data_IF_261082587067
#
_entry.id   IF_261082587067
#
_cell.length_a   1.000
_cell.length_b   1.000
_cell.length_c   1.000
_cell.angle_alpha   90.00
_cell.angle_beta   90.00
_cell.angle_gamma   90.00
#
_symmetry.space_group_name_H-M   'P 1'
#
loop_
_entity.id
_entity.type
_entity.pdbx_description
1 polymer ?
#
# COMPACT_ATOMS: atom_id res chain seq x y z
N UNK A 1 -11.95 20.83 -44.13
CA UNK A 1 -11.52 21.80 -43.35
C UNK A 1 -12.60 22.86 -43.33
N UNK A 2 -13.79 23.27 -43.78
CA UNK A 2 -14.66 24.10 -43.13
C UNK A 2 -15.91 23.48 -42.95
N UNK A 3 -16.05 22.05 -42.84
CA UNK A 3 -17.32 21.35 -41.71
C UNK A 3 -17.16 21.26 -40.84
N UNK A 4 -15.80 21.67 -40.11
CA UNK A 4 -15.29 21.56 -38.73
C UNK A 4 -15.82 22.71 -37.75
N UNK A 5 -16.05 24.45 -38.58
CA UNK A 5 -16.23 25.87 -38.35
C UNK A 5 -17.84 26.08 -38.11
N UNK A 6 -18.97 24.57 -38.41
CA UNK A 6 -19.71 24.80 -38.33
C UNK A 6 -20.47 23.84 -36.65
N UNK A 7 -19.62 23.58 -36.02
CA UNK A 7 -19.85 22.94 -34.64
C UNK A 7 -20.03 24.42 -33.83
N UNK A 8 -21.01 24.07 -32.86
CA UNK A 8 -21.06 25.27 -31.77
C UNK A 8 -20.65 25.38 -31.26
N UNK A 9 -19.22 24.76 -30.59
CA UNK A 9 -18.02 24.69 -29.80
C UNK A 9 -16.51 24.83 -30.35
N UNK A 10 -16.87 24.71 -31.67
CA UNK A 10 -14.85 24.39 -32.87
C UNK A 10 -14.50 25.79 -32.09
N UNK A 11 -14.88 27.10 -32.23
CA UNK A 11 -13.95 28.51 -32.17
C UNK A 11 -13.60 28.10 -30.84
N UNK A 12 -14.95 27.60 -29.86
CA UNK A 12 -13.87 27.93 -28.31
C UNK A 12 -12.83 26.77 -27.96
N UNK A 13 -12.94 25.67 -29.00
CA UNK A 13 -11.85 24.59 -29.39
C UNK A 13 -10.09 25.18 -29.60
N UNK A 14 -10.64 25.69 -30.85
CA UNK A 14 -9.20 26.50 -31.29
C UNK A 14 -8.90 27.23 -30.94
N UNK A 15 -9.65 28.46 -29.95
CA UNK A 15 -8.95 28.80 -28.82
C UNK A 15 -8.10 27.94 -27.77
N UNK A 16 -8.60 27.57 -27.19
CA UNK A 16 -8.28 26.77 -26.02
C UNK A 16 -6.60 25.87 -26.58
N UNK A 17 -6.67 25.25 -27.73
CA UNK A 17 -5.79 25.07 -28.62
C UNK A 17 -4.92 25.69 -28.76
N UNK A 18 -5.18 27.06 -29.45
CA UNK A 18 -3.96 27.67 -29.26
C UNK A 18 -2.85 27.90 -27.82
N UNK A 19 -3.92 28.09 -27.16
CA UNK A 19 -3.63 28.56 -25.49
C UNK A 19 -2.49 27.80 -24.95
N UNK A 20 -2.97 26.51 -25.12
CA UNK A 20 -2.27 25.54 -24.88
C UNK A 20 -1.06 25.19 -25.78
N UNK A 21 -0.89 25.41 -27.27
CA UNK A 21 0.40 25.83 -27.68
C UNK A 21 1.18 27.00 -27.54
N UNK A 22 0.78 27.92 -26.67
CA UNK A 22 1.39 28.79 -26.07
C UNK A 22 2.44 28.68 -24.87
N UNK A 23 1.74 27.31 -24.12
CA UNK A 23 2.21 27.41 -22.85
C UNK A 23 4.08 26.39 -23.44
N UNK A 24 4.46 27.22 -22.05
CA UNK A 24 6.34 26.26 -21.76
C UNK A 24 5.90 25.04 -21.90
N UNK A 25 7.43 24.13 -22.47
CA UNK A 25 7.35 22.52 -22.83
C UNK A 25 7.06 21.97 -21.46
N UNK A 26 6.86 22.82 -20.09
CA UNK A 26 7.56 22.06 -19.33
C UNK A 26 5.78 22.01 -18.34
N UNK A 27 5.41 23.33 -18.78
CA UNK A 27 3.68 23.04 -18.61
C UNK A 27 2.71 22.40 -19.14
N UNK A 28 3.35 22.31 -20.60
CA UNK A 28 2.69 21.15 -21.39
C UNK A 28 2.66 19.73 -20.98
N UNK A 29 4.05 19.30 -20.25
CA UNK A 29 4.16 18.04 -20.13
C UNK A 29 3.71 17.80 -18.96
N UNK A 30 3.35 18.43 -17.45
CA UNK A 30 2.86 18.71 -16.23
C UNK A 30 1.30 18.15 -16.80
N UNK A 31 0.28 19.11 -17.64
CA UNK A 31 -0.64 18.72 -17.81
C UNK A 31 -0.71 17.52 -18.43
N UNK A 32 -0.39 17.02 -19.38
CA UNK A 32 -0.34 15.64 -19.86
C UNK A 32 -0.34 14.76 -18.35
N UNK A 33 0.60 15.25 -17.54
CA UNK A 33 1.01 13.82 -16.63
C UNK A 33 -0.51 14.14 -15.61
N UNK A 34 -0.49 15.67 -15.42
CA UNK A 34 -1.89 15.49 -14.74
C UNK A 34 -3.16 14.67 -15.02
N UNK A 35 -3.27 15.18 -16.28
CA UNK A 35 -4.44 14.10 -17.08
C UNK A 35 -4.29 12.60 -16.87
N UNK A 36 -2.94 12.07 -17.30
CA UNK A 36 -3.01 10.54 -17.01
C UNK A 36 -3.60 10.57 -15.35
N UNK A 37 -2.42 10.78 -14.92
CA UNK A 37 -2.65 10.72 -12.78
C UNK A 37 -3.86 10.76 -12.83
N UNK A 38 -4.56 11.71 -12.53
CA UNK A 38 -5.77 12.29 -12.37
C UNK A 38 -6.78 10.47 -12.36
N UNK A 39 -6.58 10.62 -13.83
CA UNK A 39 -7.64 9.64 -14.59
C UNK A 39 -7.71 8.36 -14.02
N UNK A 40 -5.84 7.89 -13.93
CA UNK A 40 -5.53 6.52 -13.63
C UNK A 40 -6.14 6.25 -12.31
N UNK A 41 -5.57 7.12 -11.51
CA UNK A 41 -5.94 7.63 -9.73
C UNK A 41 -7.40 7.29 -9.70
N UNK A 42 -8.72 7.87 -10.63
CA UNK A 42 -9.91 7.83 -9.98
C UNK A 42 -10.43 6.37 -10.23
N UNK A 43 -10.04 5.50 -11.30
CA UNK A 43 -10.01 4.13 -11.93
C UNK A 43 -9.62 3.27 -10.82
N UNK A 44 -8.43 3.59 -10.38
CA UNK A 44 -7.48 2.62 -9.30
C UNK A 44 -8.51 2.34 -8.06
N UNK A 45 -8.61 3.70 -7.75
CA UNK A 45 -9.69 3.69 -6.28
C UNK A 45 -10.97 3.90 -6.23
N UNK A 46 -11.63 3.43 -7.79
CA UNK A 46 -13.30 3.17 -7.77
C UNK A 46 -13.89 2.33 -7.03
N UNK A 47 -13.27 1.07 -6.07
CA UNK A 47 -13.63 0.88 -5.15
C UNK A 47 -13.96 1.63 -3.78
N UNK A 48 -13.73 2.73 -3.27
CA UNK A 48 -13.68 3.32 -2.64
C UNK A 48 -14.58 4.14 -2.64
N UNK A 49 -15.07 5.13 -1.79
CA UNK A 49 -16.66 6.13 -1.40
C UNK A 49 -16.03 7.46 -2.68
N UNK A 50 -17.09 7.77 -3.08
CA UNK A 50 -16.76 9.18 -3.99
C UNK A 50 -15.81 10.40 -3.42
N UNK A 51 -15.88 10.35 -1.92
CA UNK A 51 -15.90 11.55 -0.71
C UNK A 51 -13.99 10.95 -0.63
N UNK A 52 -13.80 9.50 -0.32
CA UNK A 52 -12.33 9.28 0.06
C UNK A 52 -11.63 9.39 -1.69
N UNK A 53 -11.97 8.92 -2.54
CA UNK A 53 -11.45 9.03 -4.04
C UNK A 53 -11.27 10.45 -4.18
N UNK A 54 -12.19 11.60 -3.97
CA UNK A 54 -11.51 12.97 -4.30
C UNK A 54 -10.34 13.25 -3.29
N UNK A 55 -10.65 12.71 -2.28
CA UNK A 55 -9.47 13.09 -0.84
C UNK A 55 -8.16 12.58 -1.65
N UNK A 56 -7.82 11.21 -1.82
CA UNK A 56 -6.90 10.59 -1.91
C UNK A 56 -6.49 11.19 -3.63
N UNK A 57 -7.11 11.38 -4.23
CA UNK A 57 -7.24 12.07 -5.87
C UNK A 57 -6.31 13.01 -5.61
N UNK A 58 -6.68 14.13 -4.30
CA UNK A 58 -6.30 15.57 -4.44
C UNK A 58 -4.84 15.65 -3.80
N UNK A 59 -4.74 14.51 -2.85
CA UNK A 59 -3.68 14.34 -1.75
C UNK A 59 -2.56 14.20 -2.72
N UNK A 60 -2.34 12.75 -3.38
CA UNK A 60 -1.81 12.41 -4.43
C UNK A 60 -1.23 13.16 -5.41
N UNK A 61 -2.33 13.71 -5.98
CA UNK A 61 -2.11 15.25 -6.90
C UNK A 61 -0.90 16.17 -6.23
N UNK A 62 -1.08 16.41 -5.29
CA UNK A 62 -0.62 17.48 -4.69
C UNK A 62 1.26 17.01 -4.64
N UNK A 63 0.97 15.89 -4.09
CA UNK A 63 2.52 15.10 -3.67
C UNK A 63 2.93 15.17 -5.19
N UNK A 64 2.41 14.55 -5.92
CA UNK A 64 2.95 13.79 -6.81
C UNK A 64 3.67 15.10 -8.10
N UNK A 65 2.89 16.37 -7.83
CA UNK A 65 2.82 17.89 -8.28
C UNK A 65 3.87 18.49 -7.84
N UNK A 66 4.69 18.09 -6.23
CA UNK A 66 5.69 18.76 -6.06
C UNK A 66 6.55 17.75 -6.01
N UNK A 67 6.67 16.91 -6.55
CA UNK A 67 8.18 15.40 -7.15
C UNK A 67 8.15 16.16 -8.79
N UNK A 68 6.94 16.51 -9.52
CA UNK A 68 7.85 17.20 -10.62
C UNK A 68 8.17 18.39 -11.18
N UNK A 69 8.12 18.95 -9.96
CA UNK A 69 8.43 20.23 -9.75
C UNK A 69 10.01 20.27 -9.39
N UNK A 70 10.23 19.47 -8.65
CA UNK A 70 11.08 19.22 -7.64
C UNK A 70 12.46 18.49 -8.59
N UNK A 71 11.80 17.65 -9.51
CA UNK A 71 13.16 16.63 -10.24
C UNK A 71 13.03 17.57 -11.17
N UNK A 72 11.96 18.44 -12.05
CA UNK A 72 12.21 19.39 -12.90
C UNK A 72 13.46 20.59 -12.85
N UNK A 73 13.38 21.13 -11.29
CA UNK A 73 14.41 22.40 -10.92
C UNK A 73 15.59 21.63 -10.82
N UNK A 74 15.88 20.50 -10.10
CA UNK A 74 16.93 19.41 -9.72
C UNK A 74 17.84 19.26 -11.45
N UNK A 75 16.99 18.45 -11.95
CA UNK A 75 16.96 18.51 -13.58
C UNK A 75 17.55 19.87 -14.65
N UNK A 76 17.14 20.86 -14.50
CA UNK A 76 17.27 22.12 -14.73
C UNK A 76 18.94 22.35 -14.10
N UNK A 77 18.98 22.24 -13.08
CA UNK A 77 20.35 22.79 -12.33
C UNK A 77 21.59 21.97 -12.19
N UNK A 78 21.54 20.45 -13.35
CA UNK A 78 21.87 19.41 -13.08
C UNK A 78 23.79 19.94 -14.48
N UNK A 79 22.99 20.80 -15.31
CA UNK A 79 23.99 21.22 -16.11
C UNK A 79 24.39 22.44 -15.63
N UNK A 80 25.65 22.82 -15.87
CA UNK A 80 26.51 23.94 -15.27
C UNK A 80 27.16 24.65 -16.76
N UNK A 81 26.96 25.70 -16.94
CA UNK A 81 28.16 26.15 -18.48
C UNK A 81 28.93 26.58 -17.75
N UNK A 82 30.28 26.75 -18.57
CA UNK A 82 31.36 27.36 -18.34
C UNK A 82 31.81 28.08 -19.74
N UNK A 83 32.02 29.47 -19.87
CA UNK A 83 32.98 29.85 -20.94
C UNK A 83 34.26 29.51 -21.21
N UNK A 84 34.76 28.54 -22.01
CA UNK A 84 35.80 28.09 -22.59
C UNK A 84 36.44 29.00 -23.72
N UNK A 85 37.68 29.62 -23.55
CA UNK A 85 38.81 29.66 -25.10
C UNK A 85 38.67 29.03 -25.82
N UNK A 86 38.46 28.42 -26.74
CA UNK A 86 38.99 27.55 -27.68
C UNK A 86 40.27 28.30 -28.71
N UNK A 87 40.92 27.25 -29.28
CA UNK A 87 42.27 27.96 -29.83
C UNK A 87 41.99 27.46 -31.24
N UNK A 88 41.38 28.19 -32.43
CA UNK A 88 41.51 27.38 -34.01
C UNK A 88 42.79 27.95 -34.64
N UNK A 89 43.91 26.82 -34.31
CA UNK A 89 45.30 26.59 -35.14
C UNK A 89 45.15 26.57 -37.00
N UNK A 90 44.74 27.52 -37.74
CA UNK A 90 45.48 27.87 -39.03
C UNK A 90 46.76 27.75 -39.51
N UNK A 91 47.09 27.81 -40.57
CA UNK A 91 48.20 27.63 -41.20
C UNK A 91 49.27 29.33 -41.00
N UNK A 92 48.64 30.28 -40.63
CA UNK A 92 49.33 31.48 -40.45
C UNK A 92 48.72 32.27 -39.20
N UNK A 93 48.15 31.81 -38.89
CA UNK A 93 47.00 32.30 -37.18
C UNK A 93 46.79 31.38 -36.20
N UNK A 94 46.16 31.71 -34.69
CA UNK A 94 45.79 31.13 -33.77
C UNK A 94 44.68 32.13 -33.38
N UNK A 95 43.87 31.63 -33.77
CA UNK A 95 42.14 32.81 -33.58
C UNK A 95 41.52 32.33 -32.57
N UNK A 96 41.64 32.91 -31.13
CA UNK A 96 40.96 32.48 -30.00
C UNK A 96 39.36 32.91 -30.05
N UNK A 97 38.37 31.97 -29.79
CA UNK A 97 36.78 31.84 -29.90
C UNK A 97 36.07 31.46 -28.91
N UNK A 98 35.20 32.46 -28.06
CA UNK A 98 34.69 32.10 -26.45
C UNK A 98 33.11 30.91 -27.59
N UNK A 99 33.44 29.38 -26.43
CA UNK A 99 32.67 28.23 -26.55
C UNK A 99 32.09 28.15 -25.13
N UNK A 100 30.81 27.95 -24.82
CA UNK A 100 30.08 27.26 -23.61
C UNK A 100 30.56 25.94 -23.46
N UNK A 101 31.06 25.28 -22.37
CA UNK A 101 31.10 24.08 -22.28
C UNK A 101 30.25 23.74 -21.31
N UNK A 102 29.49 22.50 -21.67
CA UNK A 102 28.38 22.38 -20.97
C UNK A 102 28.87 20.70 -19.93
N UNK A 103 28.93 21.06 -18.77
CA UNK A 103 29.14 19.75 -17.72
C UNK A 103 28.37 19.26 -16.56
N UNK A 104 28.12 18.49 -15.73
CA UNK A 104 27.20 18.35 -14.85
C UNK A 104 27.96 19.02 -13.36
N UNK A 105 27.12 19.54 -12.79
CA UNK A 105 27.29 20.23 -11.73
C UNK A 105 27.47 19.02 -10.41
N UNK A 106 28.42 19.04 -10.31
CA UNK A 106 29.44 17.45 -9.01
C UNK A 106 28.29 17.87 -7.96
N UNK A 107 27.83 18.89 -7.42
CA UNK A 107 27.32 19.38 -6.18
C UNK A 107 25.84 18.57 -6.55
N UNK A 108 25.08 19.10 -6.86
CA UNK A 108 23.88 18.79 -7.51
C UNK A 108 23.84 17.34 -7.57
N UNK A 109 24.63 16.43 -8.86
CA UNK A 109 24.42 15.38 -8.96
C UNK A 109 24.55 14.22 -8.07
N UNK A 110 25.69 15.13 -6.78
CA UNK A 110 26.15 14.16 -5.63
C UNK A 110 24.91 13.91 -5.04
N UNK A 111 24.09 15.38 -4.41
CA UNK A 111 22.81 15.47 -3.75
C UNK A 111 21.96 14.87 -3.89
N UNK A 112 21.05 14.89 -5.14
CA UNK A 112 20.19 14.29 -5.80
C UNK A 112 20.23 12.61 -5.90
N UNK A 113 21.18 12.54 -6.21
CA UNK A 113 22.01 10.73 -6.18
C UNK A 113 22.11 10.29 -4.56
N UNK A 114 22.39 10.55 -3.67
CA UNK A 114 22.73 10.20 -2.20
C UNK A 114 20.89 10.47 -1.65
N UNK A 115 20.06 11.11 -2.28
CA UNK A 115 18.71 11.60 -1.45
C UNK A 115 17.99 10.76 -2.14
N UNK A 116 18.24 10.15 -3.61
CA UNK A 116 17.26 9.06 -3.60
C UNK A 116 17.42 7.96 -3.49
N UNK A 117 18.36 7.48 -3.47
CA UNK A 117 19.03 6.35 -2.44
C UNK A 117 18.75 5.88 -1.11
N UNK A 118 18.37 7.15 -0.16
CA UNK A 118 18.40 7.10 0.68
C UNK A 118 17.04 7.48 1.21
N UNK A 119 16.13 8.06 0.57
CA UNK A 119 14.41 8.16 0.26
C UNK A 119 14.18 7.01 0.07
N UNK A 120 14.20 5.77 -0.46
CA UNK A 120 13.88 4.72 -1.05
C UNK A 120 14.05 3.68 0.00
N UNK A 121 14.76 3.61 1.32
CA UNK A 121 14.65 3.36 2.67
C UNK A 121 13.05 3.46 3.13
N UNK A 122 12.64 5.11 2.93
CA UNK A 122 10.94 5.17 3.61
C UNK A 122 9.83 4.24 2.64
N UNK A 123 10.69 3.51 1.29
CA UNK A 123 9.65 2.60 0.83
C UNK A 123 10.12 0.94 1.38
N UNK A 124 10.46 1.00 1.64
CA UNK A 124 11.01 -0.17 2.48
C UNK A 124 11.35 -1.50 0.83
N UNK A 125 11.69 -0.88 0.38
CA UNK A 125 12.35 -1.38 -1.01
C UNK A 125 13.88 -2.10 -0.73
N UNK A 126 14.53 -1.71 0.77
CA UNK A 126 15.49 -2.39 0.56
C UNK A 126 15.11 -3.93 1.74
N UNK A 127 13.84 -3.63 2.49
CA UNK A 127 13.70 -5.17 2.86
C UNK A 127 13.64 -6.04 1.88
N UNK A 128 13.52 -5.78 0.66
CA UNK A 128 13.51 -7.14 0.09
C UNK A 128 15.00 -7.56 -0.61
N UNK A 129 15.25 -8.62 -0.58
CA UNK A 129 16.56 -8.85 -1.23
C UNK A 129 17.00 -8.59 -2.38
N UNK A 130 15.56 -8.89 -3.67
CA UNK A 130 16.08 -7.89 -5.01
C UNK A 130 15.87 -6.81 -5.37
N UNK A 131 15.30 -5.74 -4.55
CA UNK A 131 15.92 -4.17 -4.25
C UNK A 131 16.97 -4.02 -4.12
N UNK A 132 18.14 -4.75 -3.16
CA UNK A 132 19.02 -4.38 -2.67
C UNK A 132 20.28 -4.92 -3.72
N UNK A 133 20.00 -5.86 -4.53
CA UNK A 133 20.30 -6.18 -5.76
C UNK A 133 20.48 -5.23 -7.02
N UNK A 134 19.20 -4.71 -6.76
CA UNK A 134 19.01 -3.76 -7.63
C UNK A 134 19.45 -2.46 -7.69
N UNK A 135 19.46 -2.02 -6.63
CA UNK A 135 20.09 -0.39 -6.31
C UNK A 135 21.58 -1.02 -6.32
N UNK A 136 22.39 -1.82 -5.89
CA UNK A 136 24.16 -1.90 -6.20
C UNK A 136 24.29 -2.19 -7.21
N UNK A 137 23.64 -3.23 -8.52
CA UNK A 137 23.60 -3.07 -9.59
C UNK A 137 23.30 -1.34 -10.27
N UNK A 138 22.10 -1.30 -10.32
CA UNK A 138 22.18 0.87 -10.55
C UNK A 138 23.24 1.33 -10.10
N UNK A 139 23.56 1.45 -8.90
CA UNK A 139 25.06 2.17 -8.68
C UNK A 139 26.12 1.71 -9.54
N UNK A 140 26.23 0.78 -9.73
CA UNK A 140 27.71 0.35 -10.62
C UNK A 140 27.86 0.87 -11.56
N UNK A 141 26.56 0.68 -12.54
CA UNK A 141 26.11 1.24 -13.53
C UNK A 141 26.29 2.04 -13.98
N UNK A 142 26.02 3.11 -12.72
CA UNK A 142 25.64 4.70 -12.69
C UNK A 142 27.49 5.28 -12.95
N UNK A 143 27.92 4.80 -11.79
CA UNK A 143 29.47 5.16 -11.79
C UNK A 143 29.79 4.57 -13.03
N UNK A 144 30.21 3.45 -13.75
CA UNK A 144 30.42 3.13 -14.93
C UNK A 144 30.51 4.77 -16.06
N UNK A 145 29.09 4.68 -16.48
CA UNK A 145 28.55 5.58 -16.90
C UNK A 145 29.34 7.15 -16.92
N UNK A 146 29.00 7.50 -15.79
CA UNK A 146 30.14 8.52 -14.93
C UNK A 146 31.30 8.81 -15.36
N UNK A 147 32.35 7.41 -15.33
CA UNK A 147 33.69 7.31 -15.14
C UNK A 147 33.65 7.44 -17.26
N UNK A 148 33.10 6.65 -17.56
CA UNK A 148 32.96 6.95 -19.17
C UNK A 148 32.40 8.51 -19.61
N UNK A 149 32.51 9.36 -19.37
CA UNK A 149 32.20 10.82 -19.33
C UNK A 149 30.71 10.52 -20.57
N UNK A 150 29.71 9.61 -20.40
CA UNK A 150 28.57 9.43 -20.62
C UNK A 150 27.39 10.40 -20.41
N UNK A 151 27.37 11.49 -20.40
CA UNK A 151 26.53 12.91 -20.21
C UNK A 151 25.54 12.73 -20.12
N UNK A 152 24.71 12.18 -21.36
CA UNK A 152 23.78 11.62 -22.06
C UNK A 152 23.29 10.53 -21.18
N UNK A 153 23.43 9.24 -21.22
CA UNK A 153 23.37 7.97 -20.60
C UNK A 153 23.05 8.38 -18.87
N UNK A 154 24.11 8.89 -18.68
CA UNK A 154 24.24 9.41 -17.11
C UNK A 154 23.21 9.78 -16.40
N UNK A 155 22.56 11.05 -17.30
CA UNK A 155 21.53 12.05 -16.96
C UNK A 155 20.41 11.03 -17.09
N UNK A 156 20.00 10.69 -17.95
CA UNK A 156 18.79 9.38 -18.38
C UNK A 156 18.76 8.39 -17.21
N UNK A 157 19.95 7.83 -16.42
CA UNK A 157 19.87 7.09 -15.42
C UNK A 157 19.65 7.54 -13.77
N UNK A 158 20.18 9.49 -14.12
CA UNK A 158 19.47 9.98 -12.99
C UNK A 158 18.39 10.18 -13.24
N UNK A 159 17.89 10.83 -14.20
CA UNK A 159 16.34 11.14 -13.89
C UNK A 159 15.33 9.86 -13.89
N UNK A 160 15.53 8.79 -14.46
CA UNK A 160 15.42 7.45 -14.04
C UNK A 160 15.22 6.82 -12.33
N UNK A 161 16.14 7.41 -12.05
CA UNK A 161 16.38 6.88 -10.60
C UNK A 161 15.27 8.07 -9.91
N UNK A 162 15.45 8.97 -9.93
CA UNK A 162 14.50 10.24 -9.22
C UNK A 162 12.59 9.85 -9.50
N UNK A 163 12.59 9.43 -10.48
CA UNK A 163 11.25 8.86 -11.36
C UNK A 163 10.88 7.96 -10.31
N UNK A 164 11.85 6.34 -10.55
CA UNK A 164 11.74 5.43 -9.54
C UNK A 164 11.24 5.68 -8.02
N UNK A 165 12.38 6.93 -7.30
CA UNK A 165 12.18 7.12 -6.13
C UNK A 165 10.75 8.29 -5.89
N UNK A 166 10.54 8.99 -6.72
CA UNK A 166 9.02 9.37 -6.54
C UNK A 166 7.76 9.03 -6.66
N UNK A 167 8.01 7.87 -7.74
CA UNK A 167 6.72 6.85 -7.94
C UNK A 167 6.48 5.93 -6.54
N UNK A 168 7.58 5.57 -6.29
CA UNK A 168 7.53 4.26 -4.77
C UNK A 168 6.89 5.47 -3.78
N UNK A 169 7.63 6.42 -3.22
CA UNK A 169 7.34 6.91 -2.57
C UNK A 169 5.71 7.63 -2.66
N UNK A 170 5.35 7.94 -3.40
CA UNK A 170 4.02 8.13 -3.90
C UNK A 170 3.16 7.17 -3.55
N UNK A 171 3.56 6.00 -4.29
CA UNK A 171 2.92 4.74 -4.07
C UNK A 171 2.56 4.75 -2.47
N UNK A 172 4.12 4.34 -1.55
CA UNK A 172 3.78 3.83 -0.14
C UNK A 172 2.89 4.74 0.26
N UNK A 173 3.47 6.28 0.09
CA UNK A 173 1.83 7.40 0.99
C UNK A 173 0.66 7.31 0.27
N UNK A 174 -0.09 6.72 -0.87
CA UNK A 174 -0.95 6.24 -1.37
C UNK A 174 -1.67 5.45 -0.37
N UNK A 175 -1.17 4.16 -0.42
CA UNK A 175 -0.99 2.55 0.87
C UNK A 175 -1.18 3.21 1.75
N UNK A 176 -0.69 3.98 2.37
CA UNK A 176 -1.16 4.56 3.81
C UNK A 176 -2.10 5.35 4.23
N UNK A 177 -2.39 6.45 3.15
CA UNK A 177 -3.63 6.96 3.04
C UNK A 177 -4.69 5.86 2.56
N UNK A 178 -5.50 4.72 1.95
CA UNK A 178 -5.83 3.73 1.79
C UNK A 178 -5.90 3.15 3.01
N UNK A 179 -4.47 2.59 3.95
CA UNK A 179 -4.84 1.99 5.34
C UNK A 179 -5.68 3.21 6.81
N UNK A 180 -5.29 4.07 6.42
CA UNK A 180 -5.92 5.07 7.41
C UNK A 180 -7.10 5.42 6.88
N UNK A 181 -7.86 5.61 5.88
CA UNK A 181 -9.17 5.86 5.22
C UNK A 181 -9.92 4.45 5.58
N UNK A 182 -9.48 3.03 5.80
CA UNK A 182 -10.34 2.01 5.74
C UNK A 182 -10.38 1.94 7.23
N UNK A 183 -9.50 2.14 7.95
CA UNK A 183 -9.14 2.40 9.48
C UNK A 183 -10.37 3.36 9.87
N UNK A 184 -10.59 4.45 9.38
CA UNK A 184 -11.35 5.43 9.49
C UNK A 184 -12.96 4.92 9.09
N UNK A 185 -13.46 4.24 7.94
CA UNK A 185 -14.40 4.10 7.66
C UNK A 185 -15.21 2.31 8.56
N UNK A 186 -13.89 1.81 8.63
CA UNK A 186 -14.69 0.31 9.44
C UNK A 186 -13.91 0.99 11.32
N UNK A 187 -13.99 1.86 11.62
CA UNK A 187 -13.60 2.73 12.80
C UNK A 187 -14.83 2.38 14.06
N UNK A 188 -14.80 1.92 14.86
CA UNK A 188 -16.17 1.31 16.08
C UNK A 188 -16.54 2.92 16.29
N UNK A 189 -17.96 2.87 16.45
CA UNK A 189 -18.89 4.38 17.18
C UNK A 189 -18.58 4.37 18.46
N UNK A 190 -18.52 3.36 18.66
CA UNK A 190 -18.69 2.78 20.77
C UNK A 190 -16.98 3.22 21.13
N UNK A 191 -17.51 3.27 22.18
CA UNK A 191 -16.18 3.58 23.15
C UNK A 191 -15.27 2.75 23.43
N UNK A 192 -13.68 3.00 22.87
CA UNK A 192 -13.12 1.56 23.02
C UNK A 192 -12.64 0.98 24.03
N UNK A 193 -12.44 0.10 24.57
CA UNK A 193 -11.96 -0.97 26.15
C UNK A 193 -10.61 -1.01 25.54
N UNK A 194 -10.04 -1.33 26.90
CA UNK A 194 -8.16 -1.67 27.17
C UNK A 194 -8.09 -3.16 26.80
N UNK A 195 -8.04 -3.47 25.70
CA UNK A 195 -7.75 -4.51 25.23
C UNK A 195 -6.33 -5.51 25.45
N UNK A 196 -5.58 -4.71 25.43
CA UNK A 196 -4.20 -4.94 25.60
C UNK A 196 -3.03 -5.69 26.72
N UNK A 197 -4.31 -6.13 27.56
CA UNK A 197 -4.25 -6.37 28.71
C UNK A 197 -4.04 -8.42 29.03
N UNK A 198 -3.38 -8.36 28.10
CA UNK A 198 -3.12 -10.36 27.15
C UNK A 198 -2.02 -10.83 28.60
N UNK A 199 -2.11 -11.55 29.29
CA UNK A 199 -0.73 -12.43 30.18
C UNK A 199 -0.74 -13.82 29.27
N UNK A 200 0.49 -14.37 28.70
CA UNK A 200 0.52 -15.22 28.10
C UNK A 200 1.37 -16.22 29.06
N UNK A 201 1.01 -17.42 30.14
CA UNK A 201 1.80 -18.02 30.31
C UNK A 201 2.97 -19.35 29.33
N UNK A 202 3.93 -19.03 29.25
CA UNK A 202 4.78 -20.07 28.34
C UNK A 202 5.07 -21.64 28.79
N UNK A 203 4.75 -22.22 29.79
CA UNK A 203 4.25 -23.08 30.60
C UNK A 203 3.17 -24.02 29.99
N UNK A 204 2.13 -23.71 30.09
CA UNK A 204 1.01 -23.99 30.09
C UNK A 204 0.21 -23.48 28.55
N UNK A 205 1.22 -22.49 28.06
CA UNK A 205 0.71 -21.99 26.84
C UNK A 205 -0.66 -21.46 26.33
N UNK A 206 -1.41 -20.76 27.95
CA UNK A 206 -2.63 -20.58 28.12
C UNK A 206 -2.21 -18.75 27.79
N UNK A 207 -3.57 -18.66 27.27
CA UNK A 207 -3.73 -17.10 26.74
C UNK A 207 -4.26 -16.52 27.65
N UNK A 208 -4.85 -15.31 28.44
CA UNK A 208 -5.71 -15.11 29.40
C UNK A 208 -5.86 -13.67 29.59
N UNK A 209 -6.92 -12.80 29.49
CA UNK A 209 -7.07 -11.10 29.58
C UNK A 209 -8.51 -11.28 30.62
N UNK A 210 -8.43 -11.03 31.38
CA UNK A 210 -8.65 -10.57 32.69
C UNK A 210 -10.20 -9.58 32.37
N UNK A 211 -9.94 -8.38 31.71
CA UNK A 211 -10.83 -7.74 31.55
C UNK A 211 -11.69 -7.74 30.94
N UNK A 212 -11.78 -8.63 29.75
CA UNK A 212 -12.46 -9.30 28.69
C UNK A 212 -13.21 -10.59 29.36
N UNK A 213 -12.75 -11.13 30.10
CA UNK A 213 -12.92 -12.74 30.82
C UNK A 213 -12.42 -13.72 29.61
N UNK A 214 -11.74 -14.02 28.82
CA UNK A 214 -11.49 -14.76 28.19
C UNK A 214 -10.11 -15.44 28.50
N UNK A 215 -9.87 -16.99 28.27
CA UNK A 215 -8.88 -17.79 27.80
C UNK A 215 -8.87 -18.31 26.55
N UNK A 216 -7.86 -18.77 25.75
CA UNK A 216 -7.16 -19.27 24.68
C UNK A 216 -6.23 -20.52 25.50
N UNK A 217 -5.85 -21.25 24.59
CA UNK A 217 -4.80 -22.03 24.12
C UNK A 217 -4.16 -22.24 22.93
N UNK A 218 -2.46 -21.72 22.93
CA UNK A 218 -2.12 -21.96 21.55
C UNK A 218 -0.66 -23.00 21.63
N UNK A 219 -1.43 -23.94 20.34
CA UNK A 219 -0.10 -24.77 19.54
C UNK A 219 0.84 -24.22 19.29
N UNK A 220 2.15 -25.10 19.55
CA UNK A 220 3.57 -24.62 19.19
C UNK A 220 3.86 -23.92 18.59
N UNK A 221 3.71 -24.05 17.39
CA UNK A 221 3.95 -23.42 16.13
C UNK A 221 2.96 -21.60 15.72
N UNK A 222 2.31 -21.50 17.06
CA UNK A 222 1.82 -19.83 17.12
C UNK A 222 2.06 -19.06 17.84
N UNK A 223 1.53 -18.39 17.64
CA UNK A 223 2.15 -16.66 18.33
C UNK A 223 1.12 -15.90 18.24
N UNK A 224 1.06 -15.31 19.28
CA UNK A 224 0.01 -13.87 19.80
C UNK A 224 0.42 -12.41 19.86
N UNK A 225 -0.30 -11.90 18.73
CA UNK A 225 0.11 -10.34 18.19
C UNK A 225 -1.02 -9.56 19.39
N UNK A 226 -0.53 -8.79 20.31
CA UNK A 226 -1.04 -7.93 20.88
C UNK A 226 -1.68 -6.98 20.22
N UNK A 227 -2.56 -6.43 20.21
CA UNK A 227 -3.22 -4.97 19.79
C UNK A 227 -2.22 -3.77 19.73
N UNK A 228 -1.75 -3.20 20.94
CA UNK A 228 -0.49 -2.43 21.11
C UNK A 228 0.41 -2.71 20.18
N UNK A 229 0.69 -3.69 19.79
CA UNK A 229 2.29 -4.02 18.53
C UNK A 229 1.29 -4.11 17.18
N UNK A 230 0.19 -4.14 17.06
CA UNK A 230 -0.38 -4.21 15.70
C UNK A 230 -0.27 -2.94 15.19
N UNK A 231 -0.27 -2.95 13.30
CA UNK A 231 -0.29 -1.77 12.47
C UNK A 231 -1.38 -1.25 12.40
N UNK A 232 -1.50 -0.41 11.92
CA UNK A 232 -3.29 0.35 11.85
C UNK A 232 -3.98 -0.31 10.79
N UNK A 233 -3.14 -1.22 10.03
CA UNK A 233 -4.05 -1.83 8.77
C UNK A 233 -4.61 -3.40 9.61
N UNK A 234 -4.03 -3.53 10.49
CA UNK A 234 -4.07 -5.06 11.42
C UNK A 234 -5.04 -4.57 12.00
N UNK A 235 -5.05 -3.58 12.67
CA UNK A 235 -6.19 -2.88 13.38
C UNK A 235 -7.68 -2.68 13.11
N UNK A 236 -7.38 -2.84 11.42
CA UNK A 236 -8.85 -2.39 10.94
C UNK A 236 -10.12 -3.97 10.70
N UNK A 237 -10.78 -3.86 10.62
CA UNK A 237 -11.72 -4.75 10.81
C UNK A 237 -13.17 -4.38 11.44
N UNK A 238 -14.15 -5.11 11.10
CA UNK A 238 -15.57 -5.22 11.89
C UNK A 238 -16.02 -4.72 13.02
N UNK A 239 -15.10 -4.79 14.24
CA UNK A 239 -15.16 -4.29 15.63
C UNK A 239 -13.86 -4.28 16.30
N UNK A 240 -13.46 -3.92 17.78
CA UNK A 240 -12.47 -3.56 18.12
C UNK A 240 -11.37 -4.82 18.18
N UNK A 241 -9.93 -4.82 17.62
CA UNK A 241 -9.19 -5.70 17.82
C UNK A 241 -9.05 -6.50 18.89
N UNK A 242 -9.19 -7.43 19.64
CA UNK A 242 -8.44 -7.87 21.06
C UNK A 242 -7.32 -8.61 20.72
N UNK A 243 -7.10 -9.28 18.90
CA UNK A 243 -5.63 -10.07 19.27
C UNK A 243 -5.97 -10.81 17.36
N UNK A 244 -4.42 -10.47 17.28
CA UNK A 244 -4.43 -11.76 16.27
C UNK A 244 -3.70 -12.75 16.55
N UNK A 245 -3.92 -14.53 16.05
CA UNK A 245 -3.05 -15.45 16.42
C UNK A 245 -2.86 -15.86 15.19
N UNK A 246 -1.81 -15.95 14.75
CA UNK A 246 -0.78 -16.43 13.14
C UNK A 246 0.20 -17.51 13.05
N UNK A 247 0.51 -17.58 12.50
CA UNK A 247 1.98 -18.92 12.30
C UNK A 247 3.22 -18.48 12.31
N UNK A 248 3.05 -16.92 12.37
CA UNK A 248 4.35 -16.37 12.59
C UNK A 248 5.27 -15.77 13.69
N UNK A 249 5.72 -15.32 13.99
CA UNK A 249 6.51 -14.51 15.16
C UNK A 249 6.37 -12.90 14.76
N UNK A 250 6.55 -12.73 13.33
CA UNK A 250 6.80 -11.38 12.58
C UNK A 250 5.78 -10.69 12.23
N UNK A 251 4.92 -11.86 11.32
CA UNK A 251 3.59 -11.51 10.76
C UNK A 251 2.36 -12.14 10.45
N UNK A 252 1.44 -10.88 11.36
CA UNK A 252 0.35 -11.16 11.98
C UNK A 252 -1.10 -11.97 11.24
N UNK A 253 -0.10 -11.30 9.79
CA UNK A 253 -1.19 -12.19 8.60
C UNK A 253 -0.84 -13.54 8.00
N UNK A 254 0.00 -14.02 8.68
CA UNK A 254 0.26 -15.10 7.59
C UNK A 254 -0.51 -16.38 8.61
N UNK A 255 -1.09 -17.20 6.75
CA UNK A 255 -1.87 -17.98 7.73
C UNK A 255 -1.01 -19.64 8.09
N UNK A 256 -1.92 -20.09 8.53
CA UNK A 256 -3.49 -20.04 9.21
C UNK A 256 -3.27 -18.64 10.01
N UNK A 257 -4.66 -17.86 10.31
CA UNK A 257 -4.36 -17.04 11.09
C UNK A 257 -5.55 -16.39 11.70
N UNK A 258 -6.27 -15.81 12.99
CA UNK A 258 -7.17 -16.10 13.70
C UNK A 258 -7.01 -14.20 13.96
N UNK A 259 -8.34 -13.35 13.77
CA UNK A 259 -8.22 -12.31 13.93
C UNK A 259 -9.39 -11.94 15.23
N UNK A 260 -9.27 -11.65 16.23
CA UNK A 260 -10.40 -11.63 17.42
C UNK A 260 -10.59 -10.10 17.38
N UNK A 261 -11.74 -10.02 17.15
CA UNK A 261 -12.59 -8.73 17.66
C UNK A 261 -13.41 -8.81 18.13
N UNK A 262 -13.36 -7.81 19.33
CA UNK A 262 -14.52 -7.76 20.44
C UNK A 262 -15.68 -6.68 19.84
N UNK A 263 -17.03 -6.70 20.90
CA UNK A 263 -18.51 -6.20 20.70
C UNK A 263 -18.84 -5.95 22.08
N UNK A 264 -18.81 -4.71 22.19
CA UNK A 264 -19.56 -4.22 23.61
C UNK A 264 -21.00 -4.81 23.44
N UNK A 265 -21.38 -5.44 22.55
CA UNK A 265 -23.00 -5.77 22.68
C UNK A 265 -23.40 -7.42 22.09
N UNK A 266 -24.02 -8.09 22.40
CA UNK A 266 -24.34 -9.65 22.50
C UNK A 266 -25.04 -9.38 20.82
N UNK A 267 -24.28 -10.33 19.93
CA UNK A 267 -24.87 -10.48 18.66
C UNK A 267 -25.72 -11.58 18.57
N UNK A 268 -26.83 -10.91 18.49
CA UNK A 268 -28.13 -12.16 18.52
C UNK A 268 -28.38 -12.65 16.83
N UNK A 269 -28.23 -11.88 15.96
CA UNK A 269 -28.10 -11.77 14.70
C UNK A 269 -27.01 -12.22 13.79
N UNK A 270 -26.72 -13.66 12.95
CA UNK A 270 -25.53 -13.69 12.29
C UNK A 270 -25.65 -12.76 10.82
N UNK A 271 -26.48 -12.38 10.79
CA UNK A 271 -27.43 -12.17 9.06
C UNK A 271 -26.61 -10.21 9.20
N UNK A 272 -26.98 -9.71 9.94
CA UNK A 272 -25.87 -8.49 10.28
C UNK A 272 -24.69 -7.95 9.97
N UNK A 273 -23.71 -9.41 10.48
CA UNK A 273 -22.53 -9.15 10.84
C UNK A 273 -21.90 -10.15 9.49
N UNK A 274 -22.54 -10.85 8.70
CA UNK A 274 -22.81 -11.76 7.34
C UNK A 274 -22.58 -10.36 6.15
N UNK A 275 -23.70 -9.28 6.31
CA UNK A 275 -23.66 -8.31 5.51
C UNK A 275 -22.34 -7.69 5.72
N UNK A 276 -21.62 -7.30 6.82
CA UNK A 276 -20.58 -6.22 7.56
C UNK A 276 -19.17 -7.01 6.74
N UNK A 277 -19.52 -7.99 7.05
CA UNK A 277 -18.30 -9.41 6.37
C UNK A 277 -18.09 -9.26 4.81
N UNK A 278 -19.29 -9.50 4.07
CA UNK A 278 -19.58 -9.62 2.86
C UNK A 278 -19.06 -8.20 2.29
N UNK A 279 -19.42 -6.67 2.61
CA UNK A 279 -18.92 -5.61 2.61
C UNK A 279 -17.05 -5.05 2.42
N UNK A 280 -16.79 -5.97 3.66
CA UNK A 280 -15.20 -6.50 4.08
C UNK A 280 -14.62 -7.24 2.49
N UNK A 281 -15.25 -8.38 2.15
CA UNK A 281 -14.78 -9.05 1.36
C UNK A 281 -14.57 -8.60 0.36
N UNK A 282 -15.75 -8.02 -0.14
CA UNK A 282 -15.99 -7.20 -1.84
C UNK A 282 -15.19 -6.12 -1.86
N UNK A 283 -14.24 -5.01 -0.27
CA UNK A 283 -13.39 -4.38 -0.88
C UNK A 283 -12.34 -5.00 -0.97
N UNK A 284 -11.46 -6.15 -0.51
CA UNK A 284 -10.75 -7.07 -0.68
C UNK A 284 -10.96 -7.21 -2.13
N UNK A 285 -11.75 -7.95 -2.56
CA UNK A 285 -11.85 -8.66 -4.10
C UNK A 285 -11.92 -6.96 -5.08
N UNK A 286 -12.38 -6.03 -4.79
CA UNK A 286 -12.43 -4.71 -5.28
C UNK A 286 -10.66 -4.10 -5.41
N UNK A 287 -10.32 -4.40 -4.19
CA UNK A 287 -8.56 -4.29 -4.05
C UNK A 287 -7.84 -4.72 -5.15
N UNK A 288 -8.91 -6.42 -5.65
CA UNK A 288 -7.17 -7.13 -6.25
C UNK A 288 -6.75 -8.06 -5.46
N UNK A 289 -6.76 -7.75 -4.10
CA UNK A 289 -6.09 -8.79 -3.25
C UNK A 289 -6.78 -10.22 -3.98
N UNK A 290 -8.51 -10.40 -4.04
CA UNK A 290 -9.09 -11.36 -3.92
C UNK A 290 -9.83 -11.65 -5.67
N UNK A 291 -9.63 -12.84 -5.76
CA UNK A 291 -10.52 -13.20 -7.19
C UNK A 291 -11.16 -13.70 -7.67
N UNK A 292 -11.77 -14.81 -7.02
CA UNK A 292 -12.65 -16.20 -6.49
C UNK A 292 -13.75 -16.17 -5.36
N UNK A 293 -14.28 -15.53 -4.92
CA UNK A 293 -14.47 -15.23 -3.57
C UNK A 293 -15.87 -16.41 -3.94
N UNK A 294 -16.46 -17.60 -3.44
CA UNK A 294 -17.37 -18.62 -3.19
C UNK A 294 -17.86 -19.29 -1.78
N UNK A 295 -18.90 -18.50 -1.29
CA UNK A 295 -19.64 -19.07 -0.04
C UNK A 295 -19.85 -20.43 -0.18
N UNK A 296 -19.36 -21.18 0.62
CA UNK A 296 -18.91 -22.39 1.23
C UNK A 296 -20.47 -22.60 2.40
N UNK A 297 -21.08 -21.58 3.00
CA UNK A 297 -22.32 -21.97 3.63
C UNK A 297 -22.22 -21.46 4.99
N UNK A 298 -23.44 -21.33 6.07
CA UNK A 298 -23.00 -21.94 7.12
C UNK A 298 -22.00 -22.91 7.94
N UNK A 299 -21.54 -22.26 9.19
CA UNK A 299 -20.67 -23.67 9.79
C UNK A 299 -21.19 -23.53 11.26
N UNK A 300 -21.49 -24.40 12.04
CA UNK A 300 -21.75 -24.09 13.37
C UNK A 300 -20.47 -25.28 14.10
N UNK A 301 -19.32 -24.28 14.98
CA UNK A 301 -18.42 -25.35 15.68
C UNK A 301 -19.46 -25.75 17.09
N UNK A 302 -19.43 -26.66 17.10
CA UNK A 302 -19.75 -27.51 18.61
C UNK A 302 -21.04 -26.86 19.37
N UNK A 303 -21.55 -26.41 18.70
CA UNK A 303 -23.01 -25.58 19.06
C UNK A 303 -22.56 -24.11 20.11
N UNK A 304 -21.31 -23.95 19.95
CA UNK A 304 -20.59 -22.75 20.89
C UNK A 304 -20.61 -21.68 19.56
N UNK A 305 -20.21 -21.60 18.14
CA UNK A 305 -19.92 -20.84 17.64
C UNK A 305 -20.37 -20.76 16.51
N UNK A 306 -21.23 -19.54 15.73
CA UNK A 306 -22.43 -19.63 14.59
C UNK A 306 -20.85 -19.13 13.37
N UNK A 307 -20.78 -19.57 12.00
CA UNK A 307 -20.01 -18.90 11.36
C UNK A 307 -20.31 -18.98 10.23
N UNK A 308 -19.68 -18.05 9.18
CA UNK A 308 -20.15 -18.66 7.69
C UNK A 308 -18.74 -18.48 7.07
N UNK A 309 -18.07 -19.26 5.99
CA UNK A 309 -17.09 -19.06 4.99
C UNK A 309 -17.26 -19.35 3.78
N UNK A 310 -16.01 -18.62 3.27
CA UNK A 310 -16.41 -18.49 1.79
C UNK A 310 -14.58 -19.33 1.63
N UNK A 311 -14.97 -19.38 0.06
CA UNK A 311 -13.05 -19.70 -0.48
C UNK A 311 -12.97 -18.60 -1.48
N UNK A 312 -11.56 -18.77 -1.72
CA UNK A 312 -10.94 -17.62 -2.87
C UNK A 312 -9.87 -18.16 -2.99
N UNK A 313 -9.35 -17.43 -4.35
CA UNK A 313 -7.59 -17.15 -4.70
C UNK A 313 -7.11 -15.97 -4.25
N UNK A 314 -6.00 -16.41 -3.27
CA UNK A 314 -5.30 -15.19 -2.82
C UNK A 314 -4.25 -15.01 -4.25
N UNK A 315 -4.45 -13.78 -4.58
CA UNK A 315 -3.38 -12.98 -5.49
C UNK A 315 -2.02 -12.34 -4.73
N UNK A 316 -2.36 -11.99 -3.60
CA UNK A 316 -0.71 -11.82 -3.08
C UNK A 316 0.08 -13.21 -2.46
N UNK A 317 -0.43 -13.94 -2.36
CA UNK A 317 -0.01 -15.23 -1.97
C UNK A 317 -0.53 -16.59 -2.83
N UNK A 318 0.01 -16.47 -4.12
CA UNK A 318 -1.00 -17.67 -5.32
C UNK A 318 -1.25 -18.71 -4.64
N UNK A 319 -2.22 -18.70 -4.34
CA UNK A 319 -3.21 -20.35 -3.41
C UNK A 319 -4.31 -20.20 -3.40
N UNK A 320 -5.21 -21.87 -3.20
CA UNK A 320 -6.39 -21.58 -2.57
C UNK A 320 -6.67 -21.15 -0.91
N UNK A 321 -7.32 -20.64 -0.53
CA UNK A 321 -7.66 -20.34 0.61
C UNK A 321 -9.06 -20.22 1.27
N UNK A 322 -9.55 -20.42 2.64
CA UNK A 322 -10.43 -20.37 3.49
C UNK A 322 -10.37 -19.37 4.02
N UNK A 323 -11.85 -18.10 3.75
CA UNK A 323 -11.80 -17.39 5.11
C UNK A 323 -13.24 -17.25 5.33
N UNK A 324 -13.77 -16.73 7.00
CA UNK A 324 -14.68 -16.78 6.92
C UNK A 324 -14.92 -16.04 8.51
N UNK A 325 -16.21 -16.31 9.45
CA UNK A 325 -16.06 -16.10 10.78
C UNK A 325 -16.87 -16.57 11.66
N UNK A 326 -15.79 -16.61 13.09
CA UNK A 326 -16.95 -17.16 14.03
C UNK A 326 -17.55 -16.20 14.79
N UNK A 327 -19.19 -16.57 15.51
CA UNK A 327 -19.45 -15.70 16.11
C UNK A 327 -19.36 -16.68 17.65
N UNK A 328 -19.04 -15.73 18.92
CA UNK A 328 -18.95 -16.53 20.03
C UNK A 328 -19.89 -15.26 20.72
N UNK A 329 -20.66 -15.41 21.25
CA UNK A 329 -22.20 -14.82 21.73
C UNK A 329 -22.77 -15.53 22.77
N UNK A 330 -23.30 -15.29 23.51
CA UNK A 330 -24.16 -16.06 24.62
C UNK A 330 -25.33 -15.15 25.23
N UNK A 331 -26.44 -15.70 25.15
CA UNK A 331 -28.01 -15.01 25.35
C UNK A 331 -27.89 -14.18 27.32
N UNK A 332 -26.68 -14.72 27.64
CA UNK A 332 -26.55 -14.12 28.79
C UNK A 332 -25.42 -13.11 28.89
N UNK A 333 -24.26 -12.96 28.00
CA UNK A 333 -23.14 -12.05 28.16
C UNK A 333 -22.99 -11.15 27.77
N UNK A 334 -23.13 -10.12 28.22
CA UNK A 334 -22.66 -8.31 27.84
C UNK A 334 -22.30 -8.42 26.25
N UNK A 335 -21.22 -8.89 26.37
CA UNK A 335 -20.16 -9.08 25.34
C UNK A 335 -20.31 -9.75 24.21
N UNK A 336 -19.77 -9.70 22.85
CA UNK A 336 -19.32 -10.54 21.63
C UNK A 336 -18.16 -10.72 20.76
N UNK A 337 -17.10 -11.95 20.53
CA UNK A 337 -16.23 -11.96 20.16
C UNK A 337 -16.50 -12.33 18.61
N UNK A 338 -16.02 -11.79 17.72
CA UNK A 338 -15.89 -12.63 16.28
C UNK A 338 -14.25 -13.15 15.70
N UNK A 339 -14.43 -14.27 15.50
CA UNK A 339 -13.61 -14.70 15.20
C UNK A 339 -12.69 -14.60 14.00
N UNK A 340 -12.46 -13.89 13.32
CA UNK A 340 -11.98 -14.03 11.74
C UNK A 340 -10.89 -14.90 11.15
N UNK A 341 -11.09 -16.01 10.63
CA UNK A 341 -10.03 -16.95 10.27
C UNK A 341 -10.09 -16.89 9.05
N UNK A 342 -8.26 -17.12 8.44
CA UNK A 342 -7.76 -17.23 7.23
C UNK A 342 -6.66 -18.43 7.18
N UNK A 343 -6.83 -19.47 6.64
CA UNK A 343 -6.27 -20.57 6.17
C UNK A 343 -6.14 -21.43 4.96
N UNK A 344 -5.47 -21.97 4.97
CA UNK A 344 -5.37 -22.73 3.55
C UNK A 344 -6.77 -23.82 3.45
N UNK A 345 -6.68 -23.74 2.31
CA UNK A 345 -7.77 -24.99 2.19
C UNK A 345 -7.25 -26.40 1.67
N UNK A 346 -7.44 -27.52 2.80
CA UNK A 346 -6.84 -28.96 2.87
C UNK A 346 -8.01 -29.44 2.89
N UNK A 347 -7.26 -30.43 1.44
CA UNK A 347 -8.10 -31.50 0.88
C UNK A 347 -8.96 -32.31 1.84
N UNK A 348 -10.08 -32.36 2.08
CA UNK A 348 -10.76 -33.52 2.75
C UNK A 348 -11.03 -33.38 4.45
N UNK A 349 -10.62 -31.74 4.58
CA UNK A 349 -10.60 -31.21 6.28
C UNK A 349 -11.90 -30.10 6.01
N UNK A 350 -12.45 -29.57 6.78
CA UNK A 350 -13.20 -28.22 6.97
C UNK A 350 -12.34 -27.27 7.21
N UNK A 351 -11.38 -27.46 8.27
CA UNK A 351 -10.33 -26.60 9.06
C UNK A 351 -8.77 -26.96 8.92
N UNK A 352 -8.23 -26.18 9.15
CA UNK A 352 -6.84 -26.71 9.56
C UNK A 352 -6.90 -27.09 10.99
N UNK A 353 -5.85 -28.39 11.83
CA UNK A 353 -6.12 -28.93 12.90
C UNK A 353 -6.12 -27.90 13.96
N UNK A 354 -4.75 -26.99 13.44
CA UNK A 354 -4.42 -25.66 14.80
C UNK A 354 -5.62 -25.02 14.96
N UNK A 355 -6.29 -24.75 13.77
CA UNK A 355 -7.51 -23.99 14.00
C UNK A 355 -8.34 -24.27 15.01
N UNK A 356 -8.58 -25.79 14.56
CA UNK A 356 -9.80 -26.16 15.52
C UNK A 356 -9.70 -26.37 17.10
N UNK A 357 -8.56 -26.67 17.24
CA UNK A 357 -7.63 -26.76 18.46
C UNK A 357 -7.77 -25.31 19.45
N UNK A 358 -7.26 -24.14 18.43
CA UNK A 358 -7.34 -22.61 19.17
C UNK A 358 -9.04 -22.68 19.87
N UNK A 359 -9.74 -22.44 18.30
CA UNK A 359 -11.03 -22.43 18.76
C UNK A 359 -12.11 -23.47 19.62
N UNK A 360 -11.47 -24.82 20.00
CA UNK A 360 -12.12 -25.47 21.22
C UNK A 360 -11.61 -24.76 22.44
N UNK A 361 -10.42 -24.68 22.42
CA UNK A 361 -9.77 -23.57 23.68
C UNK A 361 -10.03 -22.65 24.07
N UNK A 362 -11.18 -22.03 23.64
CA UNK A 362 -12.05 -20.85 23.39
C UNK A 362 -12.81 -21.19 24.81
N UNK A 363 -12.17 -20.33 26.04
CA UNK A 363 -13.52 -20.53 27.16
C UNK A 363 -13.67 -18.45 27.36
N UNK A 364 -14.64 -18.31 27.66
CA UNK A 364 -15.37 -17.07 28.60
C UNK A 364 -15.56 -17.70 30.09
N UNK A 365 -14.93 -16.83 30.90
CA UNK A 365 -14.95 -17.14 32.23
C UNK A 365 -15.79 -16.49 33.09
#
# INVERSE_FOLDING_TARGET
>A
MKWLLKIPAWKKFQAFLMKLQELSFLRKLYLVYSVIGISFLILHESHLPIFFILLLVTGTYLITTIFFFVISFAFGKLLKQEPIKKYKIGPNSATAYDTVRIFLNPIVEGTVFIFCILSLFFTDFYSNRSGIIFITVYCVIGFILRFLESTVFYRISLLGLMVLTAGLLSFKALQQAEILTSYLLFKPTWEQKELTNWNYDSESKILKNLDIQVQLSLPEDFYFHNPKNLTLKDQTGTGQIAGIISSSETDPNRYPSIRIFYFPEPFLEIDKVKSEFIEFLNLSVNQGEVIEVHELGEENFERKMDGVFWTYYDNLRPRYAKTGFFIASGDKLPDSFLFHISESLVKGRVHEESVEKILQSFKRE
#
